data_IF_611009641396
#
_entry.id   IF_611009641396
#
_cell.length_a   1.000
_cell.length_b   1.000
_cell.length_c   1.000
_cell.angle_alpha   90.00
_cell.angle_beta   90.00
_cell.angle_gamma   90.00
#
_symmetry.space_group_name_H-M   'P 1'
#
loop_
_entity.id
_entity.type
_entity.pdbx_description
1 polymer ?
#
# COMPACT_ATOMS: atom_id res chain seq x y z
N UNK A 1 5.94 16.49 21.28
CA UNK A 1 6.10 15.04 21.14
C UNK A 1 7.58 14.67 20.57
N UNK A 2 8.60 15.13 22.04
CA UNK A 2 9.59 15.17 21.82
C UNK A 2 10.38 13.97 23.10
N UNK A 3 9.43 13.34 23.27
CA UNK A 3 9.95 11.88 24.10
C UNK A 3 8.94 10.58 24.43
N UNK A 4 10.13 9.72 24.38
CA UNK A 4 8.91 7.91 24.63
C UNK A 4 8.44 7.39 23.55
N UNK A 5 8.66 7.74 22.26
CA UNK A 5 8.55 6.57 21.10
C UNK A 5 9.48 6.06 20.84
N UNK A 6 10.08 4.59 20.89
CA UNK A 6 11.02 3.72 20.47
C UNK A 6 11.07 4.11 19.10
N UNK A 7 12.43 4.09 18.18
CA UNK A 7 12.69 3.83 17.09
C UNK A 7 12.69 2.35 17.11
N UNK A 8 11.83 1.81 16.12
CA UNK A 8 12.18 0.25 15.24
C UNK A 8 13.39 0.16 15.08
N UNK A 9 13.83 -0.93 15.41
CA UNK A 9 14.82 -1.76 14.97
C UNK A 9 15.44 -2.31 13.53
N UNK A 10 16.19 -2.39 12.49
CA UNK A 10 15.63 -3.38 11.06
C UNK A 10 15.69 -2.86 10.33
N UNK A 11 15.84 -1.54 10.23
CA UNK A 11 16.05 -1.26 8.80
C UNK A 11 17.20 -1.26 8.08
N UNK A 12 17.27 -1.52 6.54
CA UNK A 12 18.47 -2.12 5.80
C UNK A 12 17.19 -0.82 4.58
N UNK A 13 18.45 -0.73 3.76
CA UNK A 13 18.26 0.12 2.17
C UNK A 13 17.92 -0.99 0.97
N UNK A 14 17.57 -0.72 0.58
CA UNK A 14 17.19 -1.87 -1.37
C UNK A 14 17.94 -1.69 -1.55
N UNK A 15 18.68 -0.33 -2.22
CA UNK A 15 20.22 -0.11 -2.75
C UNK A 15 20.85 1.20 -1.78
N UNK A 16 21.87 1.29 -2.43
CA UNK A 16 22.28 2.17 -2.09
C UNK A 16 22.86 3.28 -3.31
N UNK A 17 23.93 4.04 -3.12
CA UNK A 17 23.90 5.31 -4.38
C UNK A 17 24.18 4.51 -5.83
N UNK A 18 24.44 3.33 -5.95
CA UNK A 18 24.84 2.79 -7.06
C UNK A 18 23.64 2.08 -7.02
N UNK A 19 22.65 3.12 -8.19
CA UNK A 19 21.34 2.90 -8.52
C UNK A 19 21.20 3.55 -10.44
N UNK A 20 20.39 3.11 -11.10
CA UNK A 20 19.90 3.11 -12.04
C UNK A 20 18.74 4.14 -12.51
N UNK A 21 18.31 4.88 -11.38
CA UNK A 21 17.15 6.03 -11.55
C UNK A 21 17.46 7.31 -10.33
N UNK A 22 17.59 8.25 -11.19
CA UNK A 22 17.59 9.90 -9.90
C UNK A 22 16.31 9.84 -8.76
N UNK A 23 15.73 9.24 -9.23
CA UNK A 23 14.05 9.45 -8.06
C UNK A 23 13.45 8.21 -8.23
N UNK A 24 13.26 7.40 -7.22
CA UNK A 24 12.01 6.60 -6.75
C UNK A 24 10.88 7.03 -5.94
N UNK A 25 9.35 5.89 -6.06
CA UNK A 25 8.64 6.18 -5.34
C UNK A 25 7.91 4.82 -5.03
N UNK A 26 6.74 4.90 -4.61
CA UNK A 26 5.63 3.97 -4.16
C UNK A 26 6.14 2.67 -3.94
N UNK A 27 6.63 2.38 -3.05
CA UNK A 27 7.06 0.92 -2.75
C UNK A 27 6.14 -0.10 -2.13
N UNK A 28 6.37 -1.48 -2.62
CA UNK A 28 5.19 -2.58 -2.52
C UNK A 28 6.38 -3.83 -2.18
N UNK A 29 6.00 -4.54 -1.56
CA UNK A 29 6.47 -6.24 -1.58
C UNK A 29 5.36 -7.13 -1.19
N UNK A 30 6.07 -8.25 -1.44
CA UNK A 30 5.65 -9.36 -0.71
C UNK A 30 6.93 -10.42 -0.40
N UNK A 31 6.59 -11.18 0.94
CA UNK A 31 7.09 -12.43 1.07
C UNK A 31 6.66 -13.54 0.64
N UNK A 32 7.67 -14.47 -0.15
CA UNK A 32 7.71 -15.73 -0.66
C UNK A 32 7.43 -16.89 0.59
N UNK A 33 7.33 -18.06 0.08
CA UNK A 33 7.19 -19.65 0.71
C UNK A 33 8.79 -19.55 0.80
N UNK A 34 9.41 -19.50 -0.27
CA UNK A 34 10.82 -20.17 -0.06
C UNK A 34 11.36 -19.14 0.63
N UNK A 35 11.07 -18.35 1.68
CA UNK A 35 11.71 -16.94 2.23
C UNK A 35 12.29 -16.00 2.40
N UNK A 36 12.47 -15.79 0.36
CA UNK A 36 12.68 -14.39 -0.21
C UNK A 36 11.31 -13.53 -0.20
N UNK A 37 12.07 -12.24 -0.09
CA UNK A 37 11.11 -11.35 -0.40
C UNK A 37 11.51 -10.36 -1.59
N UNK A 38 10.23 -9.89 -2.13
CA UNK A 38 10.47 -9.31 -3.41
C UNK A 38 9.61 -8.43 -3.45
N UNK A 39 10.33 -7.15 -3.30
CA UNK A 39 10.40 -5.57 -3.55
C UNK A 39 10.09 -5.06 -4.65
N UNK A 40 9.28 -3.84 -5.36
CA UNK A 40 9.18 -3.34 -5.87
C UNK A 40 8.74 -1.54 -6.03
N UNK A 41 9.00 -0.83 -7.18
CA UNK A 41 9.04 0.48 -6.58
C UNK A 41 8.55 1.10 -8.39
N UNK A 42 8.58 2.44 -8.65
CA UNK A 42 8.77 3.29 -9.90
C UNK A 42 9.83 4.38 -9.93
N UNK A 43 10.50 4.19 -10.58
CA UNK A 43 11.86 4.72 -10.88
C UNK A 43 12.07 5.48 -12.37
N UNK A 44 13.20 6.62 -12.04
CA UNK A 44 13.49 7.24 -13.24
C UNK A 44 14.05 8.66 -13.23
N UNK A 45 13.88 9.56 -13.91
CA UNK A 45 14.51 11.20 -13.82
C UNK A 45 13.58 11.49 -12.64
N UNK A 46 12.33 11.24 -12.44
CA UNK A 46 11.31 12.07 -11.83
C UNK A 46 10.07 11.80 -12.51
N UNK A 47 9.27 11.89 -11.34
CA UNK A 47 7.54 11.55 -11.50
C UNK A 47 7.28 12.50 -12.29
N UNK A 48 6.22 11.38 -13.26
CA UNK A 48 5.87 12.07 -14.61
C UNK A 48 6.68 11.71 -15.50
N UNK A 49 7.92 11.40 -15.41
CA UNK A 49 8.60 11.75 -16.70
C UNK A 49 8.62 10.21 -17.57
N UNK A 50 8.50 10.07 -18.78
CA UNK A 50 8.33 9.38 -19.73
C UNK A 50 9.61 7.97 -19.64
N UNK A 51 10.42 7.68 -19.17
CA UNK A 51 11.64 7.59 -18.69
C UNK A 51 11.05 6.29 -17.25
N UNK A 52 10.24 6.91 -16.77
CA UNK A 52 9.75 5.86 -15.32
C UNK A 52 9.16 4.72 -15.71
N UNK A 53 10.01 3.53 -14.99
CA UNK A 53 9.54 2.36 -15.09
C UNK A 53 9.67 1.85 -13.68
N UNK A 54 8.87 0.33 -13.51
CA UNK A 54 8.75 -0.19 -12.35
C UNK A 54 9.88 -1.54 -12.45
N UNK A 55 11.03 -0.53 -11.33
CA UNK A 55 11.98 -1.76 -10.70
C UNK A 55 11.95 -2.94 -9.44
N UNK A 56 12.90 -3.60 -9.75
CA UNK A 56 12.54 -4.74 -8.53
C UNK A 56 13.84 -5.05 -7.54
N UNK A 57 13.71 -5.48 -6.69
CA UNK A 57 14.75 -6.13 -6.39
C UNK A 57 14.54 -7.38 -5.15
N UNK A 58 15.33 -8.80 -4.98
CA UNK A 58 14.89 -9.87 -4.78
C UNK A 58 16.03 -9.92 -3.05
N UNK A 59 15.50 -9.81 -2.32
CA UNK A 59 15.98 -9.84 -0.75
C UNK A 59 16.07 -11.56 -0.61
N UNK A 60 17.48 -12.32 -1.07
CA UNK A 60 17.72 -13.94 -1.11
C UNK A 60 18.62 -13.95 0.28
N UNK A 61 18.77 -15.03 1.06
CA UNK A 61 19.67 -14.89 2.04
C UNK A 61 20.16 -13.71 3.35
N UNK A 62 19.29 -12.88 3.56
CA UNK A 62 19.59 -11.85 4.13
C UNK A 62 20.31 -10.44 3.25
N UNK A 63 20.07 -10.60 1.95
CA UNK A 63 21.24 -9.40 0.63
C UNK A 63 19.59 -9.01 -0.56
N UNK A 64 19.72 -8.02 -0.63
CA UNK A 64 18.74 -7.75 -1.59
C UNK A 64 19.62 -7.76 -3.12
N UNK A 65 19.31 -8.47 -4.56
CA UNK A 65 19.90 -8.19 -5.67
C UNK A 65 19.77 -6.34 -5.76
N UNK A 66 20.88 -6.17 -7.09
CA UNK A 66 20.50 -5.27 -7.46
C UNK A 66 19.48 -4.72 -8.13
N UNK A 67 18.82 -3.65 -8.16
CA UNK A 67 18.01 -3.22 -9.31
C UNK A 67 18.06 -3.59 -10.48
N UNK A 68 16.40 -4.15 -10.80
CA UNK A 68 16.39 -4.64 -12.25
C UNK A 68 15.35 -3.57 -12.65
N UNK A 69 15.19 -3.79 -14.14
CA UNK A 69 13.65 -3.25 -14.51
C UNK A 69 13.12 -4.75 -14.85
N UNK A 70 11.60 -4.42 -14.20
CA UNK A 70 10.19 -5.54 -14.57
C UNK A 70 9.47 -5.12 -15.28
N UNK A 71 8.95 -3.94 -15.41
CA UNK A 71 8.20 -3.32 -16.58
C UNK A 71 8.93 -2.07 -17.16
N UNK A 72 8.54 -1.83 -18.26
CA UNK A 72 8.56 -0.79 -18.64
C UNK A 72 7.79 -0.47 -19.98
N UNK A 73 7.40 0.98 -20.78
CA UNK A 73 6.90 1.44 -21.55
C UNK A 73 7.09 2.39 -22.35
N UNK A 74 8.04 2.24 -23.65
CA UNK A 74 8.89 3.23 -24.02
C UNK A 74 7.90 4.30 -24.01
N UNK A 75 8.81 5.74 -23.69
CA UNK A 75 7.59 7.06 -23.56
C UNK A 75 6.76 6.94 -22.83
N UNK A 76 5.77 6.14 -22.03
CA UNK A 76 4.60 5.91 -21.07
C UNK A 76 5.28 5.88 -19.35
N UNK A 77 4.95 7.11 -18.68
CA UNK A 77 5.49 6.69 -17.06
C UNK A 77 4.57 5.50 -17.01
N UNK A 78 5.35 4.73 -16.30
CA UNK A 78 4.86 3.86 -15.09
C UNK A 78 4.73 4.24 -13.51
N UNK A 79 3.95 3.83 -12.99
CA UNK A 79 3.48 4.18 -11.40
C UNK A 79 2.98 3.36 -10.72
N UNK A 80 2.79 3.84 -9.29
CA UNK A 80 2.40 2.81 -8.39
C UNK A 80 1.92 1.29 -8.38
N UNK A 81 3.67 0.42 -8.46
CA UNK A 81 3.03 -0.95 -8.88
C UNK A 81 2.76 -1.50 -6.97
N UNK A 82 1.96 -2.59 -7.65
CA UNK A 82 1.35 -3.41 -6.38
C UNK A 82 1.43 -4.95 -6.53
N UNK A 83 2.22 -5.62 -5.53
CA UNK A 83 2.86 -6.93 -5.73
C UNK A 83 1.90 -7.37 -4.95
N UNK A 84 1.12 -8.50 -5.11
CA UNK A 84 0.15 -9.52 -4.60
C UNK A 84 0.62 -10.95 -4.70
N UNK A 85 1.06 -11.80 -3.86
CA UNK A 85 1.55 -13.34 -3.64
C UNK A 85 -0.11 -13.82 -3.38
N UNK A 86 -0.74 -14.79 -4.74
CA UNK A 86 -1.90 -15.23 -4.86
C UNK A 86 -1.93 -16.31 -3.65
N UNK A 87 -2.47 -16.85 -3.58
CA UNK A 87 -2.83 -18.35 -2.75
C UNK A 87 -2.92 -19.58 -3.72
N UNK A 88 -3.10 -19.22 -4.97
CA UNK A 88 -2.55 -20.21 -5.90
C UNK A 88 -1.00 -20.33 -6.02
N UNK A 89 -0.10 -19.59 -5.18
CA UNK A 89 1.23 -19.42 -5.58
C UNK A 89 1.39 -18.82 -7.25
N UNK A 90 0.80 -18.08 -7.83
CA UNK A 90 0.83 -17.08 -8.65
C UNK A 90 1.65 -15.75 -8.13
N UNK A 91 2.29 -15.08 -8.64
CA UNK A 91 2.83 -13.73 -8.08
C UNK A 91 2.05 -13.24 -8.91
N UNK A 92 1.18 -11.21 -9.13
CA UNK A 92 0.85 -10.26 -9.54
C UNK A 92 1.85 -9.01 -9.68
N UNK A 93 2.00 -8.71 -10.47
CA UNK A 93 2.84 -7.27 -10.04
C UNK A 93 1.45 -6.27 -10.79
N UNK A 94 0.71 -5.67 -10.46
CA UNK A 94 -0.22 -4.60 -11.03
C UNK A 94 0.62 -3.37 -11.20
N UNK A 95 0.63 -2.58 -11.91
CA UNK A 95 0.79 -1.25 -12.18
C UNK A 95 -0.02 -0.15 -13.10
N UNK A 96 -0.08 0.92 -12.62
CA UNK A 96 -0.55 2.44 -13.90
C UNK A 96 0.08 2.65 -14.51
N UNK A 97 -0.30 2.90 -16.38
CA UNK A 97 0.30 3.56 -17.42
C UNK A 97 -0.50 4.25 -17.40
N UNK A 98 0.18 5.22 -17.88
CA UNK A 98 -0.31 6.72 -18.28
C UNK A 98 0.36 8.08 -18.04
N UNK A 99 0.29 9.01 -18.77
CA UNK A 99 0.93 10.41 -18.60
C UNK A 99 0.33 11.04 -17.27
N UNK A 100 -0.88 11.11 -16.85
CA UNK A 100 -0.85 11.91 -15.50
C UNK A 100 -2.27 10.96 -15.25
N UNK A 101 -2.14 11.74 -13.84
CA UNK A 101 -2.85 10.67 -12.86
C UNK A 101 -4.50 11.08 -13.43
N UNK A 102 -5.00 11.36 -14.07
CA UNK A 102 -6.60 11.28 -14.48
C UNK A 102 -6.73 10.40 -15.49
N UNK A 103 -5.76 10.28 -16.52
CA UNK A 103 -5.92 9.18 -17.76
C UNK A 103 -5.25 8.26 -17.83
N UNK A 104 -5.01 7.06 -16.32
CA UNK A 104 -4.42 5.94 -16.55
C UNK A 104 -5.34 4.85 -16.82
N UNK A 105 -4.62 3.56 -16.79
CA UNK A 105 -5.08 1.75 -16.29
C UNK A 105 -4.45 0.99 -15.91
N UNK A 106 -4.84 -0.02 -15.50
CA UNK A 106 -4.06 -0.75 -14.66
C UNK A 106 -3.96 -1.77 -15.60
N UNK A 107 -2.23 -1.79 -15.82
CA UNK A 107 -1.51 -3.36 -16.36
C UNK A 107 -1.13 -4.10 -15.22
N UNK A 108 -1.05 -5.23 -15.94
CA UNK A 108 -0.36 -6.33 -15.10
C UNK A 108 0.91 -7.34 -15.32
N UNK A 109 1.22 -8.03 -14.76
CA UNK A 109 2.92 -9.45 -15.31
C UNK A 109 2.22 -10.23 -14.38
N UNK A 110 2.91 -11.40 -14.25
CA UNK A 110 2.06 -12.64 -13.70
C UNK A 110 3.35 -13.73 -13.64
N UNK A 111 4.24 -13.91 -12.45
CA UNK A 111 4.99 -14.99 -12.36
C UNK A 111 4.27 -16.23 -11.45
N UNK A 112 5.02 -17.74 -12.24
CA UNK A 112 4.72 -18.69 -11.88
C UNK A 112 5.85 -19.61 -11.27
N UNK A 113 6.57 -18.73 -11.04
CA UNK A 113 8.18 -19.65 -10.81
C UNK A 113 8.92 -18.72 -9.55
N UNK A 114 8.07 -18.30 -8.42
CA UNK A 114 8.38 -17.53 -7.38
C UNK A 114 9.42 -16.15 -8.16
N UNK A 115 8.63 -15.48 -9.09
CA UNK A 115 9.00 -13.83 -10.03
C UNK A 115 10.44 -14.36 -10.30
N UNK A 116 10.67 -15.37 -10.79
CA UNK A 116 12.21 -15.84 -11.65
C UNK A 116 11.79 -15.05 -13.21
N UNK A 117 10.65 -15.33 -13.72
CA UNK A 117 9.96 -14.92 -14.49
C UNK A 117 8.78 -14.69 -14.44
N UNK A 118 8.39 -13.69 -15.89
CA UNK A 118 6.80 -12.83 -16.03
C UNK A 118 6.57 -13.15 -17.16
N UNK A 119 4.94 -13.27 -16.93
CA UNK A 119 4.46 -13.21 -18.19
C UNK A 119 4.42 -11.53 -18.95
N UNK A 120 3.82 -11.97 -20.38
CA UNK A 120 3.69 -10.41 -21.25
C UNK A 120 2.48 -9.51 -20.15
N UNK A 121 2.33 -8.29 -20.26
CA UNK A 121 1.42 -7.31 -19.60
C UNK A 121 0.35 -7.64 -20.21
N UNK A 122 -0.39 -7.97 -19.63
CA UNK A 122 -2.14 -7.83 -19.36
C UNK A 122 -2.98 -6.31 -19.37
N UNK A 123 -4.20 -5.77 -19.59
CA UNK A 123 -4.79 -5.42 -19.00
C UNK A 123 -5.49 -5.57 -17.70
N UNK A 124 -5.95 -5.34 -16.95
CA UNK A 124 -6.62 -5.60 -15.63
C UNK A 124 -8.08 -5.62 -16.44
N UNK A 125 -8.72 -4.72 -16.85
CA UNK A 125 -10.05 -4.86 -17.70
C UNK A 125 -9.64 -4.41 -18.95
N UNK A 126 -10.28 -4.70 -19.61
CA UNK A 126 -9.61 -4.26 -21.30
C UNK A 126 -10.85 -2.77 -21.98
N UNK A 127 -9.45 -1.56 -21.96
CA UNK A 127 -10.05 -0.20 -22.35
C UNK A 127 -10.38 0.42 -21.60
N UNK A 128 -10.47 -0.28 -20.07
CA UNK A 128 -10.68 1.01 -19.01
C UNK A 128 -9.40 2.15 -19.08
N UNK A 129 -10.60 3.33 -18.63
CA UNK A 129 -9.21 4.28 -18.64
C UNK A 129 -10.12 5.25 -17.13
N UNK A 130 -9.35 5.75 -16.43
CA UNK A 130 -9.96 6.39 -15.57
C UNK A 130 -9.49 5.62 -13.48
N UNK A 131 -9.38 4.31 -13.54
CA UNK A 131 -8.59 3.83 -12.48
C UNK A 131 -9.02 2.67 -12.24
N UNK A 132 -8.50 1.40 -12.31
CA UNK A 132 -9.11 0.35 -11.25
C UNK A 132 -7.98 -0.52 -10.74
N UNK A 133 -8.62 -1.05 -9.52
CA UNK A 133 -7.46 -1.64 -8.29
C UNK A 133 -6.66 -2.68 -8.75
N UNK A 134 -5.26 -3.05 -8.35
CA UNK A 134 -5.31 -2.68 -7.06
C UNK A 134 -4.15 -1.24 -7.44
N UNK A 135 -5.02 -0.26 -6.61
CA UNK A 135 -4.31 1.69 -6.53
C UNK A 135 -3.65 0.91 -5.70
N UNK A 136 -2.45 1.11 -5.08
CA UNK A 136 -1.31 1.67 -4.46
C UNK A 136 -1.21 0.39 -3.35
N UNK A 137 -2.20 -0.02 -2.56
CA UNK A 137 -2.65 -0.75 -1.85
C UNK A 137 -3.25 -2.26 -2.23
N UNK A 138 -2.15 -3.51 -1.55
CA UNK A 138 -2.24 -4.61 -2.20
C UNK A 138 -4.15 -5.42 -2.11
N UNK A 139 -4.10 -6.53 -3.09
CA UNK A 139 -6.00 -6.84 -3.01
C UNK A 139 -5.39 -7.96 -1.31
N UNK A 140 -6.98 -8.28 -0.72
CA UNK A 140 -7.22 -9.08 -0.21
C UNK A 140 -8.17 -10.03 -0.68
N UNK A 141 -7.71 -11.48 -0.08
CA UNK A 141 -8.66 -12.43 -0.56
C UNK A 141 -9.38 -12.69 0.88
N UNK A 142 -11.16 -12.83 0.77
CA UNK A 142 -11.78 -13.01 1.54
C UNK A 142 -12.05 -14.56 2.02
N UNK A 143 -12.26 -14.46 3.22
CA UNK A 143 -13.04 -16.41 3.40
C UNK A 143 -13.43 -17.00 2.27
N UNK A 144 -14.72 -17.19 1.33
CA UNK A 144 -14.95 -17.51 0.18
C UNK A 144 -13.80 -17.59 -0.83
N UNK A 145 -12.73 -17.18 -0.68
CA UNK A 145 -11.91 -17.42 -1.98
C UNK A 145 -11.99 -15.84 -3.31
N UNK A 146 -13.05 -14.90 -2.61
CA UNK A 146 -13.11 -13.46 -3.59
C UNK A 146 -12.05 -12.97 -3.26
N UNK A 147 -11.16 -12.36 -4.26
CA UNK A 147 -10.49 -11.51 -3.86
C UNK A 147 -10.70 -9.49 -4.29
N UNK A 148 -10.80 -9.27 -3.15
CA UNK A 148 -10.72 -7.72 -3.58
C UNK A 148 -9.26 -6.71 -3.61
N UNK A 149 -9.24 -5.65 -4.73
CA UNK A 149 -8.31 -4.96 -5.21
C UNK A 149 -8.78 -3.63 -5.06
N UNK A 150 -8.45 -2.44 -3.71
CA UNK A 150 -8.68 -1.69 -3.67
C UNK A 150 -8.03 -0.12 -4.41
N UNK A 151 -9.70 0.49 -5.13
CA UNK A 151 -8.85 1.67 -5.93
C UNK A 151 -9.93 3.06 -5.62
N UNK A 152 -9.26 3.74 -6.70
CA UNK A 152 -9.65 4.79 -6.57
C UNK A 152 -9.83 5.70 -7.82
N UNK A 153 -10.90 6.39 -7.57
CA UNK A 153 -11.26 7.66 -8.81
C UNK A 153 -10.25 9.18 -8.25
N UNK A 154 -9.27 9.56 -9.27
CA UNK A 154 -8.73 10.68 -9.06
C UNK A 154 -9.01 11.77 -9.81
N UNK A 155 -10.25 12.32 -9.70
CA UNK A 155 -10.51 13.66 -10.65
C UNK A 155 -10.91 14.81 -10.06
N UNK A 156 -12.13 15.29 -10.37
CA UNK A 156 -12.35 17.05 -9.63
C UNK A 156 -13.05 16.19 -8.16
N UNK A 157 -12.67 14.74 -8.00
CA UNK A 157 -13.35 14.68 -6.27
C UNK A 157 -12.46 13.42 -6.82
N UNK A 158 -12.93 12.81 -5.71
CA UNK A 158 -11.43 11.68 -5.02
C UNK A 158 -12.60 10.85 -4.29
N UNK A 159 -13.06 9.66 -5.00
CA UNK A 159 -13.58 8.74 -4.18
C UNK A 159 -12.95 7.20 -4.42
N UNK A 160 -13.40 6.42 -3.54
CA UNK A 160 -13.12 5.20 -3.63
C UNK A 160 -13.85 3.99 -3.63
N UNK A 161 -13.40 2.84 -3.89
CA UNK A 161 -13.93 1.80 -4.33
C UNK A 161 -13.08 0.23 -4.09
N UNK A 162 -13.86 -0.80 -4.58
CA UNK A 162 -12.90 -2.10 -4.56
C UNK A 162 -13.17 -2.55 -6.09
N UNK A 163 -12.32 -3.54 -6.64
CA UNK A 163 -12.73 -4.42 -7.86
C UNK A 163 -12.38 -5.64 -7.30
N UNK A 164 -13.48 -6.11 -7.89
CA UNK A 164 -13.95 -7.93 -7.16
C UNK A 164 -13.68 -8.67 -8.03
N UNK A 165 -13.39 -10.01 -7.41
CA UNK A 165 -12.65 -11.20 -8.41
C UNK A 165 -12.74 -12.28 -8.11
N UNK A 166 -13.74 -13.37 -8.57
CA UNK A 166 -14.49 -14.63 -7.94
C UNK A 166 -13.41 -15.74 -8.79
N UNK A 167 -12.89 -15.63 -9.48
CA UNK A 167 -11.79 -16.44 -10.84
C UNK A 167 -10.56 -16.29 -10.77
N UNK A 168 -9.99 -15.74 -9.73
CA UNK A 168 -8.91 -15.71 -9.15
C UNK A 168 -7.83 -14.58 -10.51
N UNK A 169 -8.03 -13.46 -10.43
CA UNK A 169 -8.02 -12.41 -11.02
C UNK A 169 -7.87 -12.80 -12.34
N UNK A 170 -8.95 -13.09 -13.07
CA UNK A 170 -8.78 -13.15 -14.45
C UNK A 170 -9.94 -12.48 -15.29
N UNK A 171 -11.11 -12.30 -14.16
CA UNK A 171 -12.42 -10.74 -14.61
C UNK A 171 -12.35 -10.29 -13.31
N UNK A 172 -12.45 -8.82 -13.46
CA UNK A 172 -12.80 -7.86 -12.38
C UNK A 172 -13.92 -7.13 -12.82
N UNK A 173 -14.78 -6.70 -11.62
CA UNK A 173 -16.10 -5.76 -11.46
C UNK A 173 -16.11 -5.13 -10.32
N UNK A 174 -16.06 -3.57 -10.94
CA UNK A 174 -16.14 -2.65 -10.06
C UNK A 174 -17.11 -2.59 -8.94
N UNK A 175 -17.62 -2.63 -7.65
CA UNK A 175 -17.96 -2.25 -6.50
C UNK A 175 -18.30 -0.94 -6.74
N UNK A 176 -19.75 -0.90 -6.03
CA UNK A 176 -19.95 0.79 -5.16
C UNK A 176 -19.36 1.35 -5.13
N UNK A 177 -18.96 3.00 -5.52
CA UNK A 177 -18.36 3.77 -5.13
C UNK A 177 -18.72 3.74 -3.26
N UNK A 178 -17.74 4.07 -2.39
CA UNK A 178 -17.56 4.11 -1.06
C UNK A 178 -18.75 5.83 -1.13
N UNK A 179 -19.76 5.82 -0.13
CA UNK A 179 -20.49 6.93 0.25
C UNK A 179 -19.84 7.80 0.56
N UNK A 180 -19.82 9.16 -0.03
CA UNK A 180 -19.31 10.75 0.83
C UNK A 180 -19.50 11.98 0.82
N UNK A 181 -20.47 12.43 1.07
CA UNK A 181 -21.09 13.74 1.30
C UNK A 181 -20.22 14.88 0.56
N UNK A 182 -19.42 15.20 -0.53
CA UNK A 182 -18.57 15.85 -1.00
C UNK A 182 -18.96 17.34 -0.99
N UNK A 183 -20.59 17.96 -0.73
CA UNK A 183 -21.15 18.91 -0.39
C UNK A 183 -20.51 19.36 1.15
N UNK A 184 -20.23 18.72 2.11
CA UNK A 184 -19.92 18.49 3.50
C UNK A 184 -18.32 18.49 3.99
N UNK A 185 -17.79 17.35 2.73
CA UNK A 185 -16.77 17.03 3.19
C UNK A 185 -15.34 18.36 2.61
N UNK A 186 -14.47 18.44 3.70
CA UNK A 186 -13.47 19.56 3.24
C UNK A 186 -12.44 18.72 2.12
N UNK A 187 -12.39 19.46 1.16
CA UNK A 187 -11.23 19.49 0.20
C UNK A 187 -11.73 18.04 -0.63
N UNK A 188 -11.00 17.31 -1.40
CA UNK A 188 -11.51 16.43 -2.55
C UNK A 188 -11.79 15.18 -2.11
N UNK A 189 -11.84 14.48 -1.62
CA UNK A 189 -12.44 13.36 -1.06
C UNK A 189 -11.22 12.52 -0.24
N UNK A 190 -11.68 11.16 -0.51
CA UNK A 190 -11.05 9.62 0.14
C UNK A 190 -10.15 9.07 -1.10
N UNK A 191 -9.03 8.20 -0.86
CA UNK A 191 -8.19 7.74 -1.97
C UNK A 191 -7.52 6.60 -0.96
N UNK A 192 -6.97 5.56 -2.05
CA UNK A 192 -6.11 4.58 -2.05
C UNK A 192 -6.64 4.06 -0.69
N UNK A 193 -7.65 3.21 -0.55
CA UNK A 193 -8.19 2.44 0.76
C UNK A 193 -6.96 1.09 0.91
N UNK A 194 -6.72 1.04 1.88
CA UNK A 194 -6.58 -0.01 2.84
C UNK A 194 -7.48 -1.00 3.16
N UNK A 195 -7.56 -2.64 2.92
CA UNK A 195 -8.78 -3.30 3.65
C UNK A 195 -8.02 -4.32 3.99
N UNK A 196 -9.04 -4.75 5.19
CA UNK A 196 -8.76 -6.32 5.48
C UNK A 196 -10.59 -7.03 6.11
N UNK A 197 -10.53 -8.21 6.21
CA UNK A 197 -11.94 -8.73 6.64
C UNK A 197 -11.30 -9.18 7.76
N UNK A 198 -12.52 -9.18 8.85
CA UNK A 198 -12.56 -9.35 10.02
C UNK A 198 -13.15 -10.50 10.74
N UNK A 199 -14.14 -11.10 9.95
CA UNK A 199 -15.18 -11.76 9.95
C UNK A 199 -15.76 -12.19 8.24
N UNK A 200 -16.25 -13.67 8.20
CA UNK A 200 -16.71 -13.53 7.05
C UNK A 200 -17.37 -12.49 6.39
N UNK A 201 -17.31 -11.95 5.00
CA UNK A 201 -18.08 -10.83 4.44
C UNK A 201 -18.32 -9.83 4.96
N UNK A 202 -17.49 -9.19 6.41
CA UNK A 202 -17.28 -8.37 7.01
C UNK A 202 -16.42 -8.09 6.89
N UNK A 203 -15.99 -6.82 5.88
CA UNK A 203 -14.98 -6.07 5.24
C UNK A 203 -14.77 -4.73 5.93
N UNK A 204 -13.57 -4.44 6.09
CA UNK A 204 -13.22 -3.11 6.39
C UNK A 204 -11.73 -2.09 5.66
N UNK A 205 -12.66 -0.68 5.35
CA UNK A 205 -11.34 -0.14 5.03
C UNK A 205 -10.88 1.19 5.92
N UNK A 206 -9.62 1.41 5.72
CA UNK A 206 -9.26 2.73 5.94
C UNK A 206 -8.62 3.65 4.87
N UNK A 207 -8.56 5.02 4.73
CA UNK A 207 -8.90 5.63 3.58
C UNK A 207 -8.08 6.72 3.95
N UNK A 208 -6.94 7.15 3.13
CA UNK A 208 -6.28 8.38 2.97
C UNK A 208 -7.47 9.77 2.73
N UNK A 209 -7.02 10.84 3.21
CA UNK A 209 -8.24 11.69 2.83
C UNK A 209 -7.37 13.86 2.88
N UNK A 210 -8.19 14.20 1.75
CA UNK A 210 -7.46 15.34 2.05
C UNK A 210 -8.11 16.78 3.51
N UNK A 211 -8.51 15.67 4.34
CA UNK A 211 -8.86 16.37 5.50
C UNK A 211 -8.50 16.64 6.61
N UNK A 212 -6.95 15.63 6.67
CA UNK A 212 -6.18 16.32 7.72
C UNK A 212 -6.02 14.88 8.49
N UNK A 213 -7.17 13.77 8.45
CA UNK A 213 -7.77 12.15 8.91
C UNK A 213 -7.66 11.25 7.86
N UNK A 214 -7.85 10.14 8.70
CA UNK A 214 -7.95 8.92 8.19
C UNK A 214 -9.47 8.51 8.11
N UNK A 215 -10.02 8.37 7.39
CA UNK A 215 -11.40 7.55 7.29
C UNK A 215 -11.58 5.96 7.69
N UNK A 216 -12.68 5.97 7.69
CA UNK A 216 -12.97 4.33 7.60
C UNK A 216 -14.56 4.34 6.83
N UNK A 217 -14.38 3.14 6.58
CA UNK A 217 -15.64 2.52 6.11
C UNK A 217 -15.84 1.12 6.03
N UNK A 218 -17.11 0.67 6.01
CA UNK A 218 -17.49 -0.91 6.57
C UNK A 218 -18.20 -1.19 5.95
N UNK A 219 -18.18 -2.52 5.06
CA UNK A 219 -18.83 -3.35 4.17
C UNK A 219 -19.64 -4.75 5.07
N UNK A 220 -20.59 -5.10 5.00
CA UNK A 220 -21.16 -6.24 5.51
C UNK A 220 -21.55 -7.47 4.79
N UNK A 221 -21.16 -7.71 3.48
CA UNK A 221 -21.93 -8.22 1.75
C UNK A 221 -20.40 -8.63 1.11
N UNK A 222 -18.92 -8.22 1.95
CA UNK A 222 -17.82 -8.65 1.05
C UNK A 222 -17.34 -7.58 0.02
N UNK A 223 -17.31 -6.69 0.62
CA UNK A 223 -16.84 -5.38 -0.32
C UNK A 223 -17.79 -4.99 -1.23
N UNK A 224 -19.09 -5.56 -1.18
CA UNK A 224 -20.39 -4.85 -2.53
C UNK A 224 -20.33 -3.46 -2.22
N UNK A 225 -21.09 -3.32 -1.04
CA UNK A 225 -21.52 -2.30 -0.71
C UNK A 225 -20.55 -1.55 0.45
N UNK A 226 -21.12 -0.24 1.08
CA UNK A 226 -20.01 0.05 2.07
C UNK A 226 -20.89 1.61 2.67
N UNK A 227 -21.21 1.57 3.98
CA UNK A 227 -21.27 2.70 4.47
C UNK A 227 -21.13 3.72 4.62
N UNK A 228 -21.42 4.80 4.71
CA UNK A 228 -21.30 6.30 4.93
C UNK A 228 -19.66 6.30 5.25
N UNK A 229 -18.54 7.32 4.98
CA UNK A 229 -17.14 7.43 5.30
C UNK A 229 -17.58 8.10 6.81
N UNK A 230 -16.69 7.25 7.71
CA UNK A 230 -16.84 8.10 9.05
C UNK A 230 -15.46 8.38 9.58
N UNK A 231 -14.72 9.63 10.09
CA UNK A 231 -13.74 10.00 10.45
C UNK A 231 -13.41 9.23 11.89
N UNK A 232 -11.83 8.65 11.57
CA UNK A 232 -11.19 8.67 12.89
C UNK A 232 -10.29 9.34 14.16
N UNK A 233 -9.69 8.45 14.73
CA UNK A 233 -8.91 9.51 15.53
C UNK A 233 -7.69 9.52 15.20
N UNK A 234 -6.87 8.87 13.84
CA UNK A 234 -6.24 9.05 13.12
C UNK A 234 -5.56 9.90 13.02
N UNK A 235 -4.84 10.61 12.93
CA UNK A 235 -4.36 12.12 11.91
C UNK A 235 -3.45 11.54 10.78
N UNK A 236 -3.73 12.00 9.75
CA UNK A 236 -3.02 12.21 8.88
C UNK A 236 -2.66 13.41 7.54
N UNK A 237 -1.47 13.57 7.25
CA UNK A 237 -1.42 14.86 6.34
C UNK A 237 -1.57 14.12 4.49
N UNK A 238 -2.60 13.42 4.16
CA UNK A 238 -3.02 13.42 3.71
C UNK A 238 -1.72 12.51 2.33
N UNK A 239 -1.02 11.54 3.56
CA UNK A 239 -0.26 10.44 2.59
C UNK A 239 -0.83 9.43 2.49
N UNK A 240 0.43 8.37 1.56
CA UNK A 240 -0.50 7.15 1.86
C UNK A 240 -0.19 6.20 2.78
N UNK A 241 -1.29 5.14 3.01
CA UNK A 241 -0.86 4.70 4.23
C UNK A 241 -1.48 2.79 3.73
N UNK A 242 -0.61 2.27 4.73
CA UNK A 242 -1.25 0.52 4.26
C UNK A 242 -1.03 -0.19 5.48
N UNK A 243 -2.39 -1.16 5.54
CA UNK A 243 -2.48 -1.94 6.70
C UNK A 243 -2.36 -3.61 6.27
N UNK A 244 -1.88 -4.59 7.40
CA UNK A 244 -2.29 -5.69 7.67
C UNK A 244 -2.73 -6.26 8.50
N UNK A 245 -3.84 -7.04 7.94
CA UNK A 245 -4.09 -8.36 9.43
C UNK A 245 -3.05 -9.21 9.77
N UNK A 246 -3.31 -9.31 11.04
CA UNK A 246 -2.10 -11.10 11.03
C UNK A 246 -2.75 -11.96 11.68
N UNK A 247 -2.00 -13.20 11.89
CA UNK A 247 -2.63 -14.23 12.27
C UNK A 247 -3.86 -14.16 13.35
N UNK A 248 -3.17 -13.59 14.45
CA UNK A 248 -3.98 -13.32 15.95
C UNK A 248 -5.31 -12.13 15.62
N UNK A 249 -5.86 -11.54 14.54
CA UNK A 249 -6.65 -11.03 14.53
C UNK A 249 -6.23 -9.36 14.68
N UNK A 250 -5.05 -9.17 14.77
CA UNK A 250 -4.44 -7.77 14.89
C UNK A 250 -4.18 -7.22 13.91
N UNK A 251 -4.46 -5.91 13.63
CA UNK A 251 -3.87 -5.42 12.11
C UNK A 251 -2.83 -4.42 12.78
N UNK A 252 -1.99 -4.49 12.01
CA UNK A 252 -0.77 -3.03 11.90
C UNK A 252 -1.10 -1.92 10.85
N UNK A 253 -1.01 -1.05 11.02
CA UNK A 253 -0.68 0.17 10.21
C UNK A 253 0.16 1.29 10.22
N UNK A 254 0.67 1.24 8.81
CA UNK A 254 2.18 2.61 8.63
C UNK A 254 1.27 3.60 7.76
N UNK A 255 1.73 4.55 8.50
CA UNK A 255 0.76 5.93 8.31
C UNK A 255 1.97 7.17 8.98
N UNK A 256 1.49 8.31 8.66
CA UNK A 256 2.46 9.95 8.83
C UNK A 256 1.44 10.62 9.61
N UNK A 257 1.75 9.99 11.31
CA UNK A 257 0.19 10.62 12.29
C UNK A 257 0.70 12.49 12.55
N UNK A 258 0.03 13.14 11.16
CA UNK A 258 0.23 14.33 11.16
C UNK A 258 -1.34 15.22 10.45
N UNK A 259 -1.77 15.55 11.29
CA UNK A 259 -2.96 16.48 11.48
C UNK A 259 -3.33 17.35 10.61
N UNK A 260 -2.60 17.54 9.25
CA UNK A 260 -2.43 18.93 8.49
C UNK A 260 -2.77 18.14 7.10
N UNK A 261 -3.32 18.39 6.32
CA UNK A 261 -3.55 18.50 4.53
C UNK A 261 -1.81 18.79 3.93
N UNK A 262 -1.15 18.43 3.45
CA UNK A 262 -0.16 18.76 3.13
C UNK A 262 0.72 19.05 3.88
N UNK A 263 0.59 18.79 5.41
CA UNK A 263 1.69 18.41 6.14
C UNK A 263 3.04 17.49 6.10
N UNK A 264 3.70 17.78 7.23
CA UNK A 264 5.43 17.50 6.97
C UNK A 264 5.03 15.65 6.68
N UNK A 265 5.61 15.20 5.84
CA UNK A 265 5.97 13.80 5.83
C UNK A 265 6.84 12.97 7.07
N UNK A 266 6.93 13.11 8.00
CA UNK A 266 7.31 13.37 9.30
C UNK A 266 7.00 13.03 10.26
N UNK A 267 6.78 12.50 11.53
CA UNK A 267 7.22 10.65 11.60
C UNK A 267 6.55 10.06 10.46
N UNK A 268 7.34 8.81 10.26
CA UNK A 268 6.66 7.82 9.87
C UNK A 268 6.64 6.17 10.99
N UNK A 269 5.27 6.25 11.09
CA UNK A 269 5.49 5.35 12.79
C UNK A 269 4.11 3.71 12.10
N UNK A 270 4.68 3.01 12.72
CA UNK A 270 3.80 1.29 12.79
C UNK A 270 2.98 1.55 14.05
N UNK A 271 1.62 1.27 13.88
CA UNK A 271 0.73 1.30 15.22
C UNK A 271 -0.22 0.09 14.83
N UNK A 272 -0.54 -0.47 15.80
CA UNK A 272 -0.85 -1.75 16.19
C UNK A 272 -2.46 -1.56 16.50
N UNK A 273 -3.54 -2.09 16.29
CA UNK A 273 -4.69 -2.44 16.74
C UNK A 273 -4.92 -3.90 17.13
N UNK A 274 -5.66 -4.01 18.04
CA UNK A 274 -6.17 -5.53 18.52
C UNK A 274 -7.62 -4.91 18.81
N UNK A 275 -8.37 -4.06 18.36
CA UNK A 275 -9.94 -4.03 18.60
C UNK A 275 -9.96 -4.01 16.93
N UNK A 276 -9.62 -4.51 15.92
CA UNK A 276 -10.41 -4.48 14.58
C UNK A 276 -10.03 -2.70 14.05
N UNK A 277 -9.47 -2.25 14.31
CA UNK A 277 -8.88 -0.97 14.22
C UNK A 277 -9.75 0.44 14.72
N UNK A 278 -10.08 0.03 15.78
CA UNK A 278 -11.23 0.56 16.68
C UNK A 278 -9.73 1.80 17.09
N UNK A 279 -9.04 1.20 17.81
CA UNK A 279 -8.25 1.82 18.86
C UNK A 279 -6.62 1.65 17.94
N UNK A 280 -5.48 2.28 18.82
CA UNK A 280 -4.17 2.15 18.38
C UNK A 280 -2.78 2.18 19.33
N UNK A 281 -3.12 1.57 20.42
CA UNK A 281 -2.39 2.27 21.54
C UNK A 281 -1.07 1.94 21.77
N UNK A 282 -0.50 0.70 20.79
CA UNK A 282 0.90 0.39 20.21
C UNK A 282 1.46 1.20 19.31
N UNK A 283 2.22 1.74 19.30
CA UNK A 283 3.03 2.70 18.16
C UNK A 283 4.66 2.79 18.47
N UNK A 284 5.63 2.41 17.14
CA UNK A 284 7.09 2.84 16.62
C UNK A 284 6.94 3.60 16.29
N UNK A 285 8.13 4.53 15.87
CA UNK A 285 8.87 5.62 15.12
C UNK A 285 9.58 4.56 13.77
N UNK A 286 9.40 4.61 12.39
CA UNK A 286 10.01 4.08 12.17
C UNK A 286 11.05 5.18 11.23
N UNK A 287 10.93 6.06 10.91
CA UNK A 287 11.28 7.71 11.06
C UNK A 287 11.10 8.85 11.82
N UNK A 288 11.96 9.53 12.40
CA UNK A 288 11.57 10.51 12.78
C UNK A 288 12.56 11.93 12.19
N UNK A 289 13.65 11.47 11.43
CA UNK A 289 14.05 12.71 11.71
C UNK A 289 13.42 13.87 10.18
N UNK A 290 13.84 15.29 10.00
CA UNK A 290 13.44 15.94 8.75
C UNK A 290 13.25 15.31 7.64
N UNK A 291 12.47 14.73 7.02
CA UNK A 291 12.57 14.17 5.55
C UNK A 291 10.86 13.85 4.80
N UNK A 292 11.01 13.46 3.35
CA UNK A 292 9.90 12.77 2.80
C UNK A 292 10.28 11.05 2.69
N UNK A 293 9.29 10.81 3.73
CA UNK A 293 8.65 9.21 4.33
C UNK A 293 7.09 8.84 4.21
N UNK A 294 6.74 8.17 3.02
CA UNK A 294 5.78 8.47 2.00
C UNK A 294 5.78 6.84 1.42
N UNK A 295 4.45 6.66 1.24
CA UNK A 295 4.57 5.53 0.23
C UNK A 295 4.16 3.97 1.18
N UNK A 296 4.17 3.88 2.05
CA UNK A 296 4.39 2.12 2.93
C UNK A 296 4.06 1.25 2.48
N UNK A 297 4.32 0.58 2.26
CA UNK A 297 4.21 -0.88 2.24
C UNK A 297 4.16 -1.90 3.07
N UNK A 298 3.40 -2.59 3.65
CA UNK A 298 3.28 -3.74 4.97
C UNK A 298 2.74 -4.94 4.66
N UNK A 299 3.48 -5.88 4.69
CA UNK A 299 2.72 -7.39 4.84
C UNK A 299 2.84 -8.08 6.30
N UNK A 300 2.45 -9.28 6.16
CA UNK A 300 2.64 -9.74 7.42
C UNK A 300 2.52 -11.24 7.11
N UNK A 301 3.38 -12.24 8.27
CA UNK A 301 3.29 -13.83 7.89
C UNK A 301 3.38 -13.91 9.38
N UNK A 302 2.49 -14.98 9.93
CA UNK A 302 2.49 -14.76 11.42
C UNK A 302 2.29 -13.96 12.45
N UNK A 303 4.21 -13.52 12.52
CA UNK A 303 3.98 -12.84 13.91
C UNK A 303 5.15 -11.85 13.17
N UNK A 304 5.18 -12.23 11.84
CA UNK A 304 6.36 -11.40 11.24
C UNK A 304 5.76 -10.29 10.03
N UNK A 305 6.39 -9.48 10.69
CA UNK A 305 5.71 -7.81 9.27
C UNK A 305 7.45 -7.37 8.96
N UNK A 306 7.08 -7.40 7.46
CA UNK A 306 7.98 -6.67 6.50
C UNK A 306 7.10 -5.40 6.31
N UNK A 307 8.01 -4.03 6.09
CA UNK A 307 7.62 -2.82 5.49
C UNK A 307 8.82 -2.29 4.63
N UNK A 308 8.22 -1.74 3.73
CA UNK A 308 8.55 -1.01 2.77
C UNK A 308 8.20 0.59 2.75
N UNK A 309 9.22 1.59 2.52
CA UNK A 309 8.61 2.65 2.11
C UNK A 309 9.82 3.70 1.43
N UNK A 310 9.42 4.51 0.78
CA UNK A 310 10.09 5.64 -0.11
C UNK A 310 10.37 6.92 1.33
N UNK A 311 11.95 6.33 0.97
CA UNK A 311 12.74 7.39 1.93
C UNK A 311 13.88 8.47 0.84
N UNK A 312 12.84 10.32 1.24
CA UNK A 312 13.39 10.94 0.96
C UNK A 312 13.62 11.02 -1.16
N UNK A 313 12.62 10.03 -1.39
CA UNK A 313 12.48 10.12 -3.05
C UNK A 313 13.78 9.42 -3.75
N UNK A 314 15.32 9.09 -2.78
CA UNK A 314 15.87 8.40 -3.03
C UNK A 314 16.83 7.18 -2.74
N UNK A 315 15.54 6.82 -1.79
CA UNK A 315 16.05 5.18 -1.79
C UNK A 315 14.40 4.75 -1.20
N UNK A 316 14.54 3.20 -1.32
CA UNK A 316 13.36 2.64 -0.75
C UNK A 316 13.99 1.53 0.36
N UNK A 317 13.55 2.06 1.58
CA UNK A 317 13.85 1.53 2.94
C UNK A 317 12.78 -0.05 3.12
N UNK A 318 13.75 -1.09 3.95
CA UNK A 318 12.82 -1.93 4.26
C UNK A 318 13.39 -2.28 5.86
N UNK A 319 12.11 -2.87 6.67
CA UNK A 319 11.83 -3.00 7.45
C UNK A 319 11.58 -4.12 8.30
N UNK A 320 11.84 -5.41 8.67
CA UNK A 320 11.36 -6.25 8.83
C UNK A 320 11.44 -6.21 10.82
N UNK A 321 10.27 -6.69 11.05
CA UNK A 321 10.00 -6.72 12.97
C UNK A 321 9.24 -7.58 13.21
N UNK A 322 9.20 -7.69 14.28
CA UNK A 322 7.99 -8.84 14.98
C UNK A 322 6.48 -8.07 15.78
N UNK A 323 5.77 -8.67 15.81
CA UNK A 323 4.24 -7.94 16.92
C UNK A 323 4.69 -8.06 17.76
N UNK A 324 5.67 -8.46 18.62
CA UNK A 324 6.18 -8.27 20.46
C UNK A 324 7.01 -7.17 19.90
N UNK A 325 8.06 -6.96 19.00
CA UNK A 325 8.99 -5.57 18.86
C UNK A 325 8.18 -4.82 19.27
N UNK A 326 6.77 -4.08 18.53
CA UNK A 326 5.65 -3.42 18.51
C UNK A 326 5.46 -2.77 19.47
N UNK A 327 4.79 -4.16 19.88
CA UNK A 327 4.25 -4.51 21.54
C UNK A 327 5.09 -3.42 22.59
N UNK A 328 6.45 -3.75 22.91
CA UNK A 328 7.51 -3.54 23.55
C UNK A 328 7.73 -1.92 22.78
N UNK A 329 7.11 -1.23 21.92
CA UNK A 329 7.18 0.15 21.97
C UNK A 329 6.68 1.32 22.77
N UNK A 330 5.57 0.53 23.67
CA UNK A 330 4.46 1.31 24.13
C UNK A 330 4.51 2.92 24.77
N UNK A 331 4.35 3.52 25.04
CA UNK A 331 3.93 4.72 25.68
C UNK A 331 3.86 4.42 27.41
N UNK A 332 4.83 4.64 27.90
CA UNK A 332 3.85 4.54 29.32
C UNK A 332 3.08 5.73 29.46
N UNK A 333 1.84 5.03 29.55
CA UNK A 333 1.00 6.32 29.99
C UNK A 333 1.48 6.36 31.28
N UNK A 334 1.43 7.86 31.46
CA UNK A 334 1.22 8.72 32.68
C UNK A 334 0.50 8.47 33.67
#
# INVERSE_FOLDING_TARGET
MKSKCKILKGKEYIFENNRPFLSCHASTLVELDNGDTLAAWFGGTAEKNPDTAIWHSRRKDGKWSYPEVLADEKGIALWNPVLFNAPDGRIFLYYKVGENTNEWHTKYIISSDNGISWTDPGELVPGDIGGRGPVKNKPVVLHDGTWLAPASVESKYWDSFVDITADGGRTWTAASLVPINHGKFCGKGVIQPTIWESEPNRVHMLLRSTSGRIYRSDSEDGGRTWCEIYETSLPNNNSGIDAAKLDDGSIALVYNPVGKNWGPRTPLVVSLSKDNGTTWPYTCVLEYEEGEYSYPAIVARGDEISITYTWKRERIAYVRCTVEDILACREHEA
#
